data_IF_410369278273
#
_entry.id   IF_410369278273
#
_cell.length_a   1.000
_cell.length_b   1.000
_cell.length_c   1.000
_cell.angle_alpha   90.00
_cell.angle_beta   90.00
_cell.angle_gamma   90.00
#
_symmetry.space_group_name_H-M   'P 1'
#
loop_
_entity.id
_entity.type
_entity.pdbx_description
1 polymer ?
#
# COMPACT_ATOMS: atom_id res chain seq x y z
N UNK A 1 6.00 11.36 13.70
CA UNK A 1 4.38 10.61 13.54
C UNK A 1 4.22 11.80 12.46
N UNK A 2 3.32 10.91 11.25
CA UNK A 2 2.94 11.73 10.37
C UNK A 2 1.89 12.58 10.91
N UNK A 3 1.89 14.05 10.80
CA UNK A 3 1.19 14.56 11.45
C UNK A 3 -0.27 14.79 10.84
N UNK A 4 -1.57 13.69 11.55
CA UNK A 4 -2.63 13.81 10.67
C UNK A 4 -3.37 14.91 10.25
N UNK A 5 -3.36 16.03 10.74
CA UNK A 5 -3.85 17.37 10.48
C UNK A 5 -3.62 17.77 8.24
N UNK A 6 -2.32 17.09 8.00
CA UNK A 6 -2.25 17.48 6.75
C UNK A 6 -2.38 16.16 5.72
N UNK A 7 -3.42 15.56 5.92
CA UNK A 7 -4.19 14.55 5.00
C UNK A 7 -4.40 14.84 4.31
N UNK A 8 -4.16 15.14 2.49
CA UNK A 8 -5.23 15.29 1.60
C UNK A 8 -6.26 14.60 1.72
N UNK A 9 -7.61 15.30 1.95
CA UNK A 9 -8.78 14.47 2.07
C UNK A 9 -9.33 14.30 0.76
N UNK A 10 -9.87 12.94 0.04
CA UNK A 10 -10.41 13.40 -1.06
C UNK A 10 -11.87 14.00 -0.77
N UNK A 11 -12.09 14.78 -2.03
CA UNK A 11 -13.43 15.65 -2.39
C UNK A 11 -14.59 15.07 -1.88
N UNK A 12 -15.62 15.67 -0.74
CA UNK A 12 -16.40 15.01 0.02
C UNK A 12 -17.46 14.84 -0.65
N UNK A 13 -17.37 15.38 -2.15
CA UNK A 13 -18.56 14.77 -2.98
C UNK A 13 -18.19 13.47 -3.93
N UNK A 14 -16.93 13.41 -4.55
CA UNK A 14 -16.04 12.17 -4.67
C UNK A 14 -16.53 10.75 -3.65
N UNK A 15 -16.23 10.97 -2.39
CA UNK A 15 -16.59 10.16 -1.40
C UNK A 15 -17.81 9.66 -1.47
N UNK A 16 -19.04 11.03 -1.44
CA UNK A 16 -20.31 10.63 -1.45
C UNK A 16 -20.65 9.53 -2.41
N UNK A 17 -20.12 10.23 -3.87
CA UNK A 17 -20.64 9.44 -5.09
C UNK A 17 -20.14 8.27 -5.20
N UNK A 18 -19.27 8.00 -4.30
CA UNK A 18 -18.28 6.48 -4.58
C UNK A 18 -19.14 5.49 -3.84
N UNK A 19 -19.76 6.06 -2.65
CA UNK A 19 -20.57 5.20 -1.98
C UNK A 19 -22.07 5.34 -1.96
N UNK A 20 -22.47 6.01 -2.94
CA UNK A 20 -23.83 6.25 -3.41
C UNK A 20 -23.89 4.97 -4.53
N UNK A 21 -22.70 4.70 -5.38
CA UNK A 21 -22.75 3.85 -6.18
C UNK A 21 -22.32 2.56 -5.34
N UNK A 22 -21.82 2.31 -4.97
CA UNK A 22 -21.29 0.90 -3.56
C UNK A 22 -22.75 0.61 -3.74
N UNK A 23 -23.41 1.01 -2.57
CA UNK A 23 -25.27 1.14 -2.34
C UNK A 23 -25.77 0.37 -3.40
N UNK A 24 -26.12 1.53 -4.23
CA UNK A 24 -26.74 1.13 -5.84
C UNK A 24 -26.33 -0.42 -6.26
N UNK A 25 -24.87 -0.84 -6.28
CA UNK A 25 -24.64 -2.36 -6.94
C UNK A 25 -24.70 -3.21 -6.16
N UNK A 26 -24.38 -2.78 -4.71
CA UNK A 26 -24.77 -3.80 -3.54
C UNK A 26 -26.53 -4.27 -3.54
N UNK A 27 -27.64 -3.09 -3.22
CA UNK A 27 -29.25 -3.42 -3.65
C UNK A 27 -29.20 -4.18 -5.11
N UNK A 28 -28.63 -3.92 -5.97
CA UNK A 28 -29.50 -4.83 -7.01
C UNK A 28 -28.91 -6.09 -7.13
N UNK A 29 -27.49 -6.25 -6.15
CA UNK A 29 -26.92 -7.54 -6.29
C UNK A 29 -27.56 -8.82 -5.04
N UNK A 30 -28.51 -7.65 -4.17
CA UNK A 30 -29.34 -8.75 -3.18
C UNK A 30 -30.91 -8.86 -3.76
N UNK A 31 -30.75 -7.60 -4.31
CA UNK A 31 -32.49 -7.75 -5.51
C UNK A 31 -32.51 -9.27 -6.07
N UNK A 32 -31.62 -9.08 -7.21
CA UNK A 32 -31.13 -10.46 -7.65
C UNK A 32 -31.41 -11.93 -7.10
N UNK A 33 -30.94 -11.47 -6.00
CA UNK A 33 -30.81 -12.80 -4.95
C UNK A 33 -31.76 -13.03 -4.18
N UNK A 34 -32.89 -12.73 -4.03
CA UNK A 34 -34.27 -12.32 -3.35
C UNK A 34 -34.05 -12.48 -2.49
N UNK A 35 -32.83 -11.26 -1.90
CA UNK A 35 -32.91 -10.88 -0.72
C UNK A 35 -33.99 -9.46 -0.30
N UNK A 36 -35.20 -9.39 -0.77
CA UNK A 36 -35.85 -8.27 -0.65
C UNK A 36 -36.03 -7.36 0.35
N UNK A 37 -36.02 -7.76 1.60
CA UNK A 37 -35.93 -6.65 2.64
C UNK A 37 -34.49 -5.93 2.65
N UNK A 38 -33.45 -6.73 2.70
CA UNK A 38 -31.74 -6.09 2.50
C UNK A 38 -31.81 -5.46 1.32
N UNK A 39 -32.53 -5.75 0.02
CA UNK A 39 -32.29 -4.75 -0.77
C UNK A 39 -32.70 -3.34 -0.82
N UNK A 40 -33.80 -3.36 -0.24
CA UNK A 40 -34.93 -2.36 0.33
C UNK A 40 -33.87 -1.16 1.05
N UNK A 41 -33.49 -1.83 2.12
CA UNK A 41 -32.84 -0.89 3.19
C UNK A 41 -31.64 -0.41 2.40
N UNK A 42 -30.64 -1.30 1.46
CA UNK A 42 -29.59 -0.70 0.65
C UNK A 42 -30.00 0.38 0.24
N UNK A 43 -30.92 -0.04 -0.52
CA UNK A 43 -31.53 0.79 -1.54
C UNK A 43 -31.91 2.62 -0.90
N UNK A 44 -32.49 2.23 0.38
CA UNK A 44 -32.46 3.86 0.97
C UNK A 44 -31.51 4.40 1.36
N UNK A 45 -30.39 3.57 1.69
CA UNK A 45 -29.45 4.24 1.94
C UNK A 45 -28.66 4.97 0.68
N UNK A 46 -28.87 4.18 -0.35
CA UNK A 46 -28.19 4.79 -1.81
C UNK A 46 -29.20 6.45 -2.07
N UNK A 47 -30.40 6.04 -1.43
CA UNK A 47 -31.01 7.54 -2.02
C UNK A 47 -30.83 8.49 -1.17
N UNK A 48 -30.19 8.37 0.35
CA UNK A 48 -29.88 9.01 1.43
C UNK A 48 -28.09 9.73 1.15
N UNK A 49 -27.57 8.70 0.66
CA UNK A 49 -26.39 8.80 0.50
C UNK A 49 -26.37 9.99 -0.68
N UNK A 50 -26.69 10.01 -1.83
CA UNK A 50 -26.97 10.36 -3.24
C UNK A 50 -27.21 11.86 -2.54
N UNK A 51 -28.68 11.97 -2.04
CA UNK A 51 -29.25 13.13 -1.56
C UNK A 51 -28.42 14.19 -1.06
N UNK A 52 -27.25 13.71 -0.03
CA UNK A 52 -26.70 14.47 0.99
C UNK A 52 -25.24 14.60 -0.25
N UNK A 53 -25.35 13.64 -0.97
CA UNK A 53 -23.54 14.31 -1.74
C UNK A 53 -24.26 15.52 -2.48
N UNK A 54 -25.53 15.47 -3.30
CA UNK A 54 -25.52 16.64 -4.68
C UNK A 54 -26.27 17.51 -3.52
N UNK A 55 -27.37 17.79 -2.96
CA UNK A 55 -26.95 18.80 -1.71
C UNK A 55 -26.49 19.91 -0.90
N UNK A 56 -25.53 18.40 -0.32
CA UNK A 56 -24.71 19.39 0.79
C UNK A 56 -23.96 17.99 0.83
N UNK A 57 -22.75 18.23 0.30
CA UNK A 57 -21.61 17.16 0.46
C UNK A 57 -20.51 17.27 1.58
N UNK A 58 -20.85 18.92 2.31
CA UNK A 58 -20.02 19.40 3.51
C UNK A 58 -20.43 18.06 4.57
N UNK A 59 -21.54 17.80 4.79
CA UNK A 59 -22.19 17.26 5.86
C UNK A 59 -21.55 15.73 6.14
N UNK A 60 -20.70 14.97 4.88
CA UNK A 60 -19.66 13.86 4.40
C UNK A 60 -18.74 14.04 5.09
N UNK A 61 -18.16 15.54 5.67
CA UNK A 61 -16.59 15.47 5.79
C UNK A 61 -16.74 14.47 7.40
N UNK A 62 -17.15 14.70 8.31
CA UNK A 62 -16.85 13.48 9.17
C UNK A 62 -17.12 12.41 9.31
N UNK A 63 -17.83 11.78 8.42
CA UNK A 63 -17.81 10.24 7.65
C UNK A 63 -16.17 10.11 6.98
N UNK A 64 -16.14 10.98 5.96
CA UNK A 64 -14.96 11.41 5.01
C UNK A 64 -13.46 10.81 5.84
N UNK A 65 -13.52 11.59 7.06
CA UNK A 65 -12.45 12.25 7.55
C UNK A 65 -12.51 10.40 8.90
N UNK A 66 -13.35 9.97 9.19
CA UNK A 66 -13.29 8.95 9.66
C UNK A 66 -12.90 7.39 8.86
N UNK A 67 -13.58 7.34 7.49
CA UNK A 67 -12.98 6.55 6.41
C UNK A 67 -11.27 6.81 6.35
N UNK A 68 -10.88 8.06 5.87
CA UNK A 68 -9.31 7.84 6.21
C UNK A 68 -8.94 7.39 7.25
N UNK A 69 -8.90 7.98 7.96
CA UNK A 69 -8.32 7.41 9.59
C UNK A 69 -8.69 5.70 9.78
N UNK A 70 -9.59 5.49 9.35
CA UNK A 70 -9.59 4.01 9.24
C UNK A 70 -8.90 3.22 8.24
N UNK A 71 -8.65 3.79 7.21
CA UNK A 71 -7.71 3.46 5.76
C UNK A 71 -6.21 3.73 6.55
N UNK A 72 -5.58 4.57 7.48
CA UNK A 72 -4.04 4.74 7.75
C UNK A 72 -4.09 4.04 8.46
N UNK A 73 -5.11 3.16 9.86
CA UNK A 73 -5.05 1.70 10.81
C UNK A 73 -4.93 0.97 10.19
N UNK A 74 -5.68 0.54 9.44
CA UNK A 74 -5.43 -0.62 8.20
C UNK A 74 -3.97 -0.72 7.53
N UNK A 75 -4.24 0.46 6.56
CA UNK A 75 -2.75 0.68 6.24
C UNK A 75 -1.17 0.38 7.16
N UNK A 76 -1.33 0.68 8.06
CA UNK A 76 -0.84 0.21 9.18
C UNK A 76 -0.15 -1.13 9.45
N UNK A 77 -1.34 -1.94 9.86
CA UNK A 77 -1.23 -3.19 10.69
C UNK A 77 -0.86 -4.16 8.83
N UNK A 78 -1.47 -3.78 7.56
CA UNK A 78 -1.38 -4.62 6.19
C UNK A 78 -0.24 -4.48 5.42
N UNK A 79 0.59 -3.27 5.51
CA UNK A 79 1.75 -2.80 5.07
C UNK A 79 3.14 -3.70 5.45
N UNK A 80 3.21 -4.15 6.97
CA UNK A 80 4.31 -4.80 6.93
C UNK A 80 3.89 -6.26 6.92
N UNK A 81 2.71 -6.86 6.98
CA UNK A 81 2.69 -8.11 6.48
C UNK A 81 2.68 -8.38 4.81
N UNK A 82 2.53 -7.37 4.21
CA UNK A 82 2.72 -7.58 2.74
C UNK A 82 4.20 -7.33 2.68
N UNK A 83 4.93 -6.22 3.01
CA UNK A 83 6.05 -6.61 3.28
C UNK A 83 7.08 -8.44 3.14
N UNK A 84 6.32 -8.26 4.81
CA UNK A 84 6.99 -9.66 5.20
C UNK A 84 6.65 -10.80 4.37
N UNK A 85 5.34 -10.88 3.47
CA UNK A 85 4.86 -11.85 2.49
C UNK A 85 5.74 -11.71 1.50
N UNK A 86 5.88 -10.99 1.03
CA UNK A 86 7.04 -10.86 -0.57
C UNK A 86 8.13 -10.96 -0.32
N UNK A 87 8.50 -10.54 1.15
CA UNK A 87 10.20 -11.11 1.52
C UNK A 87 10.36 -12.39 1.87
N UNK A 88 9.40 -12.92 2.50
CA UNK A 88 9.70 -14.38 3.17
C UNK A 88 9.08 -15.37 1.45
N UNK A 89 7.96 -15.21 0.24
CA UNK A 89 8.18 -15.74 -0.72
C UNK A 89 9.11 -15.70 -1.85
N UNK A 90 9.35 -14.40 -1.95
CA UNK A 90 10.62 -13.69 -2.96
C UNK A 90 11.79 -14.28 -2.55
N UNK A 91 12.05 -13.66 -1.32
CA UNK A 91 13.64 -13.56 -1.23
C UNK A 91 14.15 -14.71 -0.45
N UNK A 92 13.33 -14.80 0.13
CA UNK A 92 13.67 -16.13 1.11
C UNK A 92 13.83 -17.55 -0.06
N UNK A 93 13.34 -18.10 -0.73
CA UNK A 93 13.61 -18.83 -2.22
C UNK A 93 14.51 -18.48 -3.13
N UNK A 94 14.64 -17.05 -3.10
CA UNK A 94 16.20 -16.92 -4.30
C UNK A 94 17.27 -17.01 -3.16
N UNK A 95 17.27 -16.53 -1.96
CA UNK A 95 18.81 -16.57 -1.22
C UNK A 95 19.16 -18.13 -0.75
N UNK A 96 18.34 -18.82 -0.56
CA UNK A 96 18.07 -20.39 -0.43
C UNK A 96 18.86 -21.15 -1.83
N UNK A 97 18.27 -20.59 -2.78
CA UNK A 97 18.59 -21.49 -4.44
C UNK A 97 19.91 -20.42 -4.95
N UNK A 98 20.47 -19.40 -4.30
CA UNK A 98 22.39 -18.81 -4.43
C UNK A 98 23.07 -19.79 -3.33
N UNK A 99 22.38 -20.08 -2.05
CA UNK A 99 23.56 -20.90 -0.91
C UNK A 99 23.71 -22.44 -1.74
N UNK A 100 22.06 -22.57 -2.12
CA UNK A 100 22.64 -24.28 -2.56
C UNK A 100 23.53 -23.80 -3.52
N UNK A 101 23.64 -23.51 -4.90
CA UNK A 101 24.50 -22.98 -5.82
C UNK A 101 26.10 -22.83 -5.12
N UNK A 102 25.93 -22.36 -4.05
CA UNK A 102 27.56 -22.01 -3.18
C UNK A 102 27.95 -20.39 -3.38
N UNK A 103 26.55 -20.38 -4.24
CA UNK A 103 27.25 -18.54 -4.49
C UNK A 103 26.66 -17.46 -3.77
N UNK A 104 28.03 -17.00 -3.12
CA UNK A 104 28.04 -16.23 -2.06
C UNK A 104 28.10 -14.56 -2.19
N UNK A 105 27.25 -14.17 -2.80
CA UNK A 105 27.28 -12.30 -3.17
C UNK A 105 27.80 -11.38 -2.17
N UNK A 106 27.61 -11.87 -0.75
CA UNK A 106 27.67 -11.37 0.50
C UNK A 106 28.47 -11.20 0.89
N UNK A 107 29.58 -12.82 0.70
CA UNK A 107 30.93 -13.02 0.76
C UNK A 107 30.46 -13.50 3.08
N UNK A 108 29.68 -13.95 3.08
CA UNK A 108 29.27 -13.51 4.40
C UNK A 108 29.73 -15.37 5.16
N UNK A 109 30.70 -15.56 4.20
CA UNK A 109 31.37 -16.76 4.63
C UNK A 109 32.54 -16.46 5.31
N UNK A 110 32.76 -16.85 6.89
CA UNK A 110 33.97 -16.37 7.44
C UNK A 110 35.53 -17.12 6.99
N UNK A 111 35.82 -16.27 5.62
CA UNK A 111 36.95 -16.50 5.81
C UNK A 111 38.25 -16.04 6.17
N UNK A 112 39.15 -17.19 7.17
CA UNK A 112 40.19 -17.19 8.22
C UNK A 112 41.57 -15.69 7.72
N UNK A 113 40.94 -14.87 7.17
CA UNK A 113 41.80 -13.67 7.04
C UNK A 113 42.68 -12.86 8.16
N UNK A 114 43.29 -12.98 8.38
CA UNK A 114 43.97 -11.93 9.56
C UNK A 114 43.48 -9.99 9.38
N UNK A 115 43.30 -9.64 7.80
CA UNK A 115 42.44 -8.50 7.38
C UNK A 115 41.42 -8.32 5.93
N UNK A 116 40.20 -7.76 6.32
CA UNK A 116 39.50 -7.89 5.70
C UNK A 116 39.93 -6.68 4.74
N UNK A 117 40.97 -5.61 5.06
CA UNK A 117 41.24 -4.88 3.97
C UNK A 117 41.74 -5.14 2.62
N UNK A 118 41.12 -4.84 1.37
CA UNK A 118 41.21 -5.00 0.14
C UNK A 118 42.95 -3.80 -0.17
N UNK A 119 44.09 -4.71 -0.08
CA UNK A 119 45.16 -3.67 -0.66
C UNK A 119 44.66 -3.70 -2.47
N UNK A 120 44.20 -2.62 -3.16
CA UNK A 120 44.25 -1.83 -4.55
C UNK A 120 45.30 -1.66 -4.50
N UNK A 121 45.81 -2.51 -5.64
CA UNK A 121 47.37 -1.86 -6.59
C UNK A 121 46.80 -0.69 -7.09
N UNK A 122 47.52 0.48 -6.52
CA UNK A 122 47.62 1.67 -7.25
C UNK A 122 47.75 2.21 -8.59
N UNK A 123 46.66 1.54 -9.64
CA UNK A 123 46.35 1.78 -10.45
C UNK A 123 46.19 3.31 -10.78
N UNK A 124 47.34 4.49 -11.57
CA UNK A 124 46.90 5.61 -11.57
C UNK A 124 45.42 5.39 -11.67
N UNK A 125 44.08 6.10 -11.27
CA UNK A 125 42.84 6.49 -11.73
C UNK A 125 43.03 7.49 -12.10
N UNK A 126 43.19 8.02 -13.73
CA UNK A 126 43.22 9.07 -14.20
C UNK A 126 42.16 9.78 -13.87
N UNK A 127 42.09 11.16 -13.55
CA UNK A 127 41.04 12.25 -13.32
C UNK A 127 39.87 12.26 -14.10
N UNK A 128 40.17 11.84 -15.09
CA UNK A 128 38.63 11.73 -15.68
C UNK A 128 37.72 10.65 -15.85
N UNK A 129 38.18 10.07 -14.67
CA UNK A 129 37.45 8.50 -14.45
C UNK A 129 36.51 9.17 -13.39
N UNK A 130 36.55 10.37 -12.58
CA UNK A 130 35.38 10.98 -12.15
C UNK A 130 34.36 11.76 -12.82
N UNK A 131 34.65 12.07 -13.70
CA UNK A 131 33.49 12.69 -14.62
C UNK A 131 32.45 11.88 -15.07
N UNK A 132 33.08 10.20 -15.38
CA UNK A 132 32.23 9.36 -16.02
C UNK A 132 31.53 8.63 -14.28
N UNK A 133 31.01 9.38 -13.57
CA UNK A 133 30.36 8.34 -12.86
C UNK A 133 28.57 8.20 -12.73
N UNK A 134 28.55 8.79 -13.67
CA UNK A 134 26.66 8.75 -14.00
C UNK A 134 26.58 8.04 -15.46
#
# INVERSE_FOLDING_TARGET
>A
MANLKNIPLPSNFSFGLFFSILFLVISFILFINQFMILSGIIALLFIIFLSITLCKSSLLTPLNKAWMLFGFAIGKIINPIILGFIFFILITPVSLFFKVIGRDELRLKKVSKKSFWVIRALKKIPAESFEDQF
#
